data_IF_732287703818
#
_entry.id   IF_732287703818
#
_cell.length_a   1.000
_cell.length_b   1.000
_cell.length_c   1.000
_cell.angle_alpha   90.00
_cell.angle_beta   90.00
_cell.angle_gamma   90.00
#
_symmetry.space_group_name_H-M   'P 1'
#
loop_
_entity.id
_entity.type
_entity.pdbx_description
1 polymer ?
#
# COMPACT_ATOMS: atom_id res chain seq x y z
N UNK A 1 15.50 12.58 11.30
CA UNK A 1 15.76 11.13 10.88
C UNK A 1 14.75 11.03 9.48
N UNK A 2 15.07 9.80 8.20
CA UNK A 2 14.72 9.70 6.99
C UNK A 2 13.50 8.84 7.33
N UNK A 3 12.23 9.55 7.57
CA UNK A 3 10.80 8.64 7.94
C UNK A 3 10.49 7.69 6.78
N UNK A 4 10.37 6.51 7.27
CA UNK A 4 10.39 5.69 5.96
C UNK A 4 8.71 5.55 6.16
N UNK A 5 8.06 6.35 4.71
CA UNK A 5 6.54 6.10 4.91
C UNK A 5 6.66 4.87 3.86
N UNK A 6 5.46 3.76 4.40
CA UNK A 6 4.96 2.61 4.46
C UNK A 6 3.13 2.62 4.12
N UNK A 7 3.08 2.10 3.11
CA UNK A 7 1.53 1.29 3.17
C UNK A 7 1.33 0.81 3.98
N UNK A 8 0.21 1.39 4.75
CA UNK A 8 -0.80 0.70 5.85
C UNK A 8 -0.94 -0.83 5.61
N UNK A 9 -1.95 -0.96 4.42
CA UNK A 9 -2.10 -2.40 3.85
C UNK A 9 -0.74 -3.35 3.45
N UNK A 10 0.27 -3.16 2.71
CA UNK A 10 1.31 -4.08 2.86
C UNK A 10 2.41 -3.69 3.70
N UNK A 11 2.02 -3.58 4.98
CA UNK A 11 2.91 -3.63 6.86
C UNK A 11 3.07 -5.13 6.78
N UNK A 12 1.88 -5.29 6.68
CA UNK A 12 1.82 -7.03 7.08
C UNK A 12 0.84 -8.07 6.09
N UNK A 13 1.73 -9.34 6.08
CA UNK A 13 0.88 -10.02 5.32
C UNK A 13 -0.02 -10.70 6.17
N UNK A 14 -1.36 -11.33 5.27
CA UNK A 14 -2.62 -11.71 6.09
C UNK A 14 -2.30 -13.52 5.40
N UNK A 15 -3.11 -13.83 6.00
CA UNK A 15 -4.19 -15.08 5.83
C UNK A 15 -4.33 -15.67 4.24
N UNK A 16 -5.18 -14.36 3.72
CA UNK A 16 -5.59 -14.73 2.51
C UNK A 16 -4.93 -12.88 1.42
N UNK A 17 -4.18 -12.40 2.16
CA UNK A 17 -3.52 -11.54 1.23
C UNK A 17 -1.70 -11.16 1.35
N UNK A 18 -0.96 -11.52 0.70
CA UNK A 18 0.63 -11.10 0.67
C UNK A 18 1.32 -9.85 -0.16
N UNK A 19 2.34 -9.22 0.50
CA UNK A 19 3.00 -8.71 -0.77
C UNK A 19 4.05 -9.54 -1.32
N UNK A 20 3.89 -9.52 -2.99
CA UNK A 20 5.24 -10.21 -3.57
C UNK A 20 6.02 -9.34 -4.07
N UNK A 21 5.77 -8.24 -3.97
CA UNK A 21 7.14 -7.37 -4.58
C UNK A 21 6.85 -5.72 -3.90
N UNK A 22 7.77 -5.64 -2.76
CA UNK A 22 7.76 -3.92 -2.72
C UNK A 22 8.25 -2.75 -3.72
N UNK A 23 7.46 -1.84 -3.88
CA UNK A 23 7.85 -0.50 -4.84
C UNK A 23 7.89 0.37 -4.36
N UNK A 24 8.77 1.43 -4.66
CA UNK A 24 8.67 2.68 -3.89
C UNK A 24 7.26 3.36 -3.85
N UNK A 25 7.14 3.66 -3.24
CA UNK A 25 5.61 4.75 -3.10
C UNK A 25 5.69 5.95 -4.22
N UNK A 26 4.91 5.82 -5.61
CA UNK A 26 4.77 7.28 -5.60
C UNK A 26 4.00 8.20 -4.99
N UNK A 27 4.06 9.81 -5.04
CA UNK A 27 3.82 10.71 -4.23
C UNK A 27 2.87 11.28 -5.67
N UNK A 28 1.46 11.36 -5.37
CA UNK A 28 1.00 12.31 -6.51
C UNK A 28 0.88 13.49 -5.98
N UNK A 29 0.66 14.23 -4.99
CA UNK A 29 0.70 15.51 -4.63
C UNK A 29 0.60 15.95 -3.24
N UNK A 30 0.08 17.40 -2.84
CA UNK A 30 -0.08 18.14 -1.62
C UNK A 30 -1.99 17.78 -1.95
N UNK A 31 -2.78 17.70 -0.60
CA UNK A 31 -3.75 18.03 -1.01
C UNK A 31 -4.15 18.72 0.98
N UNK A 32 -4.72 19.59 1.27
CA UNK A 32 -4.94 20.40 2.32
C UNK A 32 -3.81 20.55 3.59
N UNK A 33 -2.43 20.26 3.27
CA UNK A 33 -1.28 20.12 4.11
C UNK A 33 -0.87 18.49 4.75
N UNK A 34 -1.21 17.83 3.72
CA UNK A 34 -1.50 16.35 3.58
C UNK A 34 -0.54 15.72 2.09
N UNK A 35 0.24 15.22 2.14
CA UNK A 35 1.08 14.75 1.10
C UNK A 35 0.52 13.28 0.54
N UNK A 36 -0.17 13.22 -0.56
CA UNK A 36 -0.23 11.74 -1.34
C UNK A 36 0.15 10.91 -1.71
N UNK A 37 0.02 9.42 -1.29
CA UNK A 37 1.28 8.48 -1.77
C UNK A 37 0.15 7.60 -1.99
N UNK A 38 1.14 7.06 -3.40
CA UNK A 38 0.04 5.95 -3.65
C UNK A 38 1.07 4.31 -3.55
N UNK A 39 0.59 3.30 -3.74
CA UNK A 39 1.30 1.86 -3.39
C UNK A 39 1.04 1.44 -4.72
N UNK A 40 2.37 1.26 -5.32
CA UNK A 40 2.57 0.45 -6.41
C UNK A 40 2.91 -0.98 -5.76
N UNK A 41 2.64 -1.55 -4.72
CA UNK A 41 3.45 -2.73 -4.53
C UNK A 41 2.51 -3.63 -5.33
N UNK A 42 3.15 -5.23 -5.34
CA UNK A 42 2.59 -5.87 -5.87
C UNK A 42 1.70 -7.04 -4.82
N UNK A 43 0.87 -7.32 -5.07
CA UNK A 43 0.42 -8.47 -3.89
C UNK A 43 -0.10 -9.54 -4.52
N UNK A 44 -0.52 -10.58 -3.74
CA UNK A 44 -1.44 -12.17 -4.54
C UNK A 44 -2.24 -12.04 -3.15
N UNK A 45 -3.62 -12.29 -3.34
CA UNK A 45 -4.76 -12.60 -2.61
C UNK A 45 -5.40 -13.29 -3.35
N UNK A 46 -6.34 -14.30 -2.45
CA UNK A 46 -7.06 -15.70 -2.51
C UNK A 46 -8.64 -14.72 -3.17
N UNK A 47 -9.20 -15.30 -4.25
CA UNK A 47 -10.16 -15.11 -4.42
C UNK A 47 -11.10 -15.76 -4.33
N UNK A 48 -12.22 -15.65 -3.47
CA UNK A 48 -13.13 -17.01 -2.87
C UNK A 48 -14.18 -16.23 -4.23
N UNK A 49 -14.19 -17.78 -5.28
CA UNK A 49 -14.96 -17.92 -5.98
C UNK A 49 -15.39 -19.13 -6.29
N UNK A 50 -16.52 -19.50 -6.19
CA UNK A 50 -17.55 -21.30 -6.86
C UNK A 50 -16.10 -22.17 -7.07
N UNK A 51 -15.94 -22.67 -5.79
CA UNK A 51 -15.04 -24.37 -6.20
C UNK A 51 -13.83 -23.39 -6.72
N UNK A 52 -13.00 -22.87 -6.68
CA UNK A 52 -11.50 -23.03 -7.22
C UNK A 52 -10.72 -21.79 -6.11
N UNK A 53 -9.90 -22.39 -5.34
CA UNK A 53 -8.48 -21.42 -4.83
C UNK A 53 -7.53 -21.06 -5.63
N UNK A 54 -7.57 -20.42 -6.38
CA UNK A 54 -6.57 -19.62 -7.06
C UNK A 54 -6.18 -18.09 -6.34
N UNK A 55 -5.07 -18.20 -6.47
CA UNK A 55 -4.33 -17.18 -5.70
C UNK A 55 -3.87 -15.86 -7.19
N UNK A 56 -4.13 -14.92 -7.31
CA UNK A 56 -4.57 -13.82 -8.11
C UNK A 56 -3.32 -12.64 -7.76
N UNK A 57 -2.60 -12.65 -8.47
CA UNK A 57 -1.69 -11.36 -8.73
C UNK A 57 -2.43 -9.70 -8.88
N UNK A 58 -2.18 -9.11 -8.16
CA UNK A 58 -2.37 -7.62 -8.28
C UNK A 58 -1.59 -6.48 -7.56
N UNK A 59 -1.92 -5.12 -8.67
CA UNK A 59 -1.44 -3.92 -7.62
C UNK A 59 -2.32 -3.54 -6.53
N UNK A 60 -1.80 -3.03 -5.57
CA UNK A 60 -1.96 -2.71 -4.11
C UNK A 60 -3.04 -1.39 -4.27
N UNK A 61 -2.90 -0.81 -5.19
CA UNK A 61 -3.78 0.48 -5.22
C UNK A 61 -4.31 1.52 -4.34
N UNK A 62 -3.73 1.07 -3.34
CA UNK A 62 -3.91 1.97 -1.76
C UNK A 62 -3.69 3.36 -2.07
N UNK A 63 -4.32 4.54 -1.77
CA UNK A 63 -3.92 5.62 -1.70
C UNK A 63 -3.95 6.09 -0.28
N UNK A 64 -2.83 6.99 0.21
CA UNK A 64 -2.94 7.53 1.65
C UNK A 64 -2.47 8.77 1.40
N UNK A 65 -3.02 9.70 2.73
CA UNK A 65 -2.99 10.95 3.29
C UNK A 65 -1.61 11.03 4.28
N UNK A 66 -0.57 11.32 4.14
CA UNK A 66 0.17 11.83 5.27
C UNK A 66 0.35 13.09 5.57
N UNK A 67 0.11 13.30 6.94
CA UNK A 67 0.62 14.51 7.18
C UNK A 67 1.68 15.33 6.93
N UNK A 68 1.49 16.65 6.43
CA UNK A 68 3.07 17.21 5.92
C UNK A 68 3.77 17.74 7.15
N UNK A 69 2.78 17.55 8.37
CA UNK A 69 3.33 18.27 9.78
C UNK A 69 3.78 17.25 10.65
N UNK A 70 3.43 15.91 10.35
CA UNK A 70 4.72 15.10 11.24
C UNK A 70 6.27 15.21 11.27
N UNK A 71 6.74 15.99 10.23
CA UNK A 71 7.85 16.94 10.02
C UNK A 71 8.62 17.80 10.78
N UNK A 72 7.76 18.40 11.82
CA UNK A 72 8.34 19.24 12.88
C UNK A 72 7.60 19.40 14.24
N UNK A 73 8.59 18.62 14.68
CA UNK A 73 8.68 18.36 16.27
C UNK A 73 9.79 17.78 16.39
#
# INVERSE_FOLDING_TARGET
MIIKIRCGKCKNDTKTRKVIKRNPLKKLGSVDGYLEYYCCNIIRFKKRGRGINNWIEEECRNRMLVEDNKFLE
#
